data_IF_213341159651
#
_entry.id   IF_213341159651
#
_cell.length_a   1.000
_cell.length_b   1.000
_cell.length_c   1.000
_cell.angle_alpha   90.00
_cell.angle_beta   90.00
_cell.angle_gamma   90.00
#
_symmetry.space_group_name_H-M   'P 1'
#
loop_
_entity.id
_entity.type
_entity.pdbx_description
1 polymer ?
#
# COMPACT_ATOMS: atom_id res chain seq x y z
N UNK A 1 -15.66 -13.41 0.80
CA UNK A 1 -15.06 -13.19 1.64
C UNK A 1 -13.65 -13.85 1.03
N UNK A 2 -13.09 -12.73 0.60
CA UNK A 2 -11.96 -12.86 0.11
C UNK A 2 -10.51 -13.19 1.34
N UNK A 3 -10.22 -14.21 1.49
CA UNK A 3 -9.30 -14.39 2.16
C UNK A 3 -7.59 -14.12 1.57
N UNK A 4 -7.73 -13.02 1.60
CA UNK A 4 -6.59 -12.76 0.05
C UNK A 4 -5.25 -12.90 1.63
N UNK A 5 -4.28 -14.02 1.28
CA UNK A 5 -3.00 -14.49 1.82
C UNK A 5 -2.05 -13.76 1.56
N UNK A 6 -2.12 -12.28 1.91
CA UNK A 6 -0.95 -11.45 2.29
C UNK A 6 0.04 -11.93 2.39
N UNK A 7 1.52 -11.48 2.46
CA UNK A 7 2.89 -12.31 2.97
C UNK A 7 3.30 -11.18 3.75
N UNK A 8 3.86 -11.47 4.84
CA UNK A 8 4.89 -10.04 5.57
C UNK A 8 5.43 -9.11 5.02
N UNK A 9 5.61 -9.49 3.27
CA UNK A 9 6.42 -8.83 2.90
C UNK A 9 5.80 -8.17 2.29
N UNK A 10 4.62 -8.28 1.66
CA UNK A 10 3.69 -7.32 1.33
C UNK A 10 2.91 -6.21 1.90
N UNK A 11 2.66 -7.01 2.78
CA UNK A 11 1.92 -5.93 4.27
C UNK A 11 3.41 -4.94 4.74
N UNK A 12 3.96 -5.34 4.76
CA UNK A 12 5.84 -4.46 4.59
C UNK A 12 5.60 -3.03 3.65
N UNK A 13 5.25 -3.65 2.38
CA UNK A 13 5.50 -2.85 1.61
C UNK A 13 4.35 -1.80 1.65
N UNK A 14 2.96 -2.52 1.97
CA UNK A 14 1.75 -1.74 2.14
C UNK A 14 1.64 -0.67 3.49
N UNK A 15 2.23 -0.68 4.11
CA UNK A 15 2.46 0.22 5.36
C UNK A 15 3.47 1.16 5.31
N UNK A 16 4.45 1.32 4.58
CA UNK A 16 5.12 2.30 4.11
C UNK A 16 4.88 2.83 2.88
N UNK A 17 3.81 2.45 1.82
CA UNK A 17 2.85 2.84 1.16
C UNK A 17 2.00 3.75 1.45
N UNK A 18 1.20 3.30 2.47
CA UNK A 18 0.12 4.22 3.49
C UNK A 18 1.38 5.49 3.92
N UNK A 19 2.27 5.57 4.70
CA UNK A 19 3.19 6.53 4.91
C UNK A 19 3.37 7.64 3.59
N UNK A 20 3.36 7.18 2.50
CA UNK A 20 3.12 7.84 1.38
C UNK A 20 4.67 7.98 0.61
N UNK A 21 5.18 6.87 1.18
CA UNK A 21 6.67 6.56 0.25
C UNK A 21 6.66 6.40 -0.64
N UNK A 22 7.56 6.90 -1.65
CA UNK A 22 7.71 6.15 -2.96
C UNK A 22 8.87 5.11 -2.49
N UNK A 23 8.02 4.04 -4.04
CA UNK A 23 8.93 2.75 -4.60
C UNK A 23 10.44 2.85 -4.21
N UNK A 24 11.07 4.03 -4.62
CA UNK A 24 12.78 4.12 -4.50
C UNK A 24 12.81 4.21 -2.84
N UNK A 25 11.88 5.05 -2.26
CA UNK A 25 12.32 4.97 -0.63
C UNK A 25 11.77 3.66 -0.07
N UNK A 26 11.21 3.21 -0.44
CA UNK A 26 10.58 1.84 0.08
C UNK A 26 11.59 0.87 0.12
N UNK A 27 12.41 0.42 -1.34
CA UNK A 27 13.28 -0.21 -1.47
C UNK A 27 14.42 0.14 -0.40
N UNK A 28 14.67 1.50 -0.41
CA UNK A 28 15.63 1.42 0.74
C UNK A 28 15.50 1.34 2.18
N UNK A 29 14.29 1.67 2.62
CA UNK A 29 13.80 1.30 3.88
C UNK A 29 13.43 -0.08 4.19
N UNK A 30 14.05 -1.10 2.93
CA UNK A 30 13.70 -2.95 3.40
C UNK A 30 14.54 -3.32 2.46
N UNK A 31 15.71 -2.73 2.26
CA UNK A 31 17.19 -2.70 1.42
C UNK A 31 17.11 -3.99 0.48
N UNK A 32 16.06 -3.76 -0.27
CA UNK A 32 15.86 -4.26 -1.78
C UNK A 32 15.79 -3.52 -2.58
N UNK A 33 15.78 -3.98 -3.80
CA UNK A 33 15.65 -3.16 -5.20
C UNK A 33 14.40 -2.93 -5.19
N UNK A 34 14.04 -2.05 -6.43
CA UNK A 34 13.19 -0.76 -6.42
C UNK A 34 12.29 -2.03 -7.58
N UNK A 35 12.70 -2.94 -8.25
CA UNK A 35 12.07 -3.61 -9.00
C UNK A 35 11.42 -4.86 -8.41
N UNK A 36 12.05 -4.74 -7.06
CA UNK A 36 11.29 -6.47 -5.96
C UNK A 36 10.09 -5.78 -5.52
N UNK A 37 10.32 -4.43 -5.03
CA UNK A 37 8.89 -3.26 -4.89
C UNK A 37 7.53 -3.19 -5.42
N UNK A 38 8.42 -3.05 -6.62
CA UNK A 38 7.61 -3.35 -7.74
C UNK A 38 6.32 -4.37 -8.26
N UNK A 39 7.27 -5.74 -7.83
CA UNK A 39 6.88 -7.37 -8.08
C UNK A 39 6.18 -7.56 -6.44
N UNK A 40 6.04 -6.79 -5.46
CA UNK A 40 5.65 -7.03 -4.52
C UNK A 40 4.41 -6.34 -4.35
N UNK A 41 4.06 -5.41 -5.14
CA UNK A 41 2.85 -4.26 -5.31
C UNK A 41 1.81 -5.07 -5.94
N UNK A 42 2.67 -5.36 -7.60
CA UNK A 42 1.70 -6.48 -8.39
C UNK A 42 1.49 -8.00 -7.82
N UNK A 43 1.64 -8.61 -7.04
CA UNK A 43 1.33 -9.19 -6.45
C UNK A 43 0.51 -9.05 -5.72
N UNK A 44 0.47 -8.24 -4.94
CA UNK A 44 -0.75 -7.66 -3.73
C UNK A 44 -1.78 -6.89 -4.69
N UNK A 45 -1.73 -6.50 -5.60
CA UNK A 45 -2.45 -5.65 -6.42
C UNK A 45 -3.39 -6.97 -7.10
N UNK A 46 -2.61 -7.99 -7.69
CA UNK A 46 -3.22 -9.00 -8.49
C UNK A 46 -4.27 -9.76 -6.91
N UNK A 47 -2.96 -10.30 -6.10
CA UNK A 47 -4.22 -10.98 -4.62
C UNK A 47 -5.46 -10.21 -4.43
N UNK A 48 -5.01 -9.05 -3.85
CA UNK A 48 -6.61 -7.88 -3.86
C UNK A 48 -7.60 -7.57 -4.70
N UNK A 49 -7.21 -8.02 -6.00
CA UNK A 49 -7.92 -7.87 -7.05
C UNK A 49 -8.26 -6.31 -7.54
N UNK A 50 -6.83 -5.29 -6.85
CA UNK A 50 -6.46 -4.05 -6.68
C UNK A 50 -6.23 -3.90 -8.56
N UNK A 51 -6.42 -1.93 -9.18
CA UNK A 51 -6.06 -2.04 -10.52
C UNK A 51 -4.96 -1.25 -10.38
N UNK A 52 -4.85 -0.57 -9.17
CA UNK A 52 -4.01 0.75 -9.16
C UNK A 52 -3.37 0.57 -7.77
N UNK A 53 -2.32 1.25 -7.69
CA UNK A 53 -1.67 1.45 -6.69
C UNK A 53 -2.24 2.48 -5.86
N UNK A 54 -3.23 3.29 -6.10
CA UNK A 54 -4.09 4.40 -4.98
C UNK A 54 -5.16 3.04 -4.47
N UNK A 55 -5.77 2.48 -5.37
CA UNK A 55 -6.63 1.17 -4.74
C UNK A 55 -6.57 0.58 -3.90
N UNK A 56 -5.26 -0.32 -4.09
CA UNK A 56 -4.43 -0.77 -3.03
C UNK A 56 -4.51 -0.48 -1.72
N UNK A 57 -3.45 1.02 -1.89
CA UNK A 57 -3.56 1.95 -0.99
C UNK A 57 -4.82 2.29 0.32
N UNK A 58 -5.89 2.48 -0.64
CA UNK A 58 -7.16 2.62 -0.45
C UNK A 58 -8.05 1.36 0.39
N UNK A 59 -7.53 -0.09 -0.57
CA UNK A 59 -8.10 -1.28 0.20
C UNK A 59 -7.51 -1.25 1.61
N UNK A 60 -6.25 -1.14 1.51
CA UNK A 60 -5.48 -1.33 3.14
C UNK A 60 -5.87 -0.65 3.45
N UNK A 61 -5.95 0.58 3.49
CA UNK A 61 -6.50 1.79 4.42
C UNK A 61 -7.97 1.29 5.24
N UNK A 62 -8.56 0.70 5.02
CA UNK A 62 -9.76 0.29 4.74
C UNK A 62 -9.89 -0.96 6.23
N UNK A 63 -8.96 -1.73 5.61
CA UNK A 63 -8.48 -3.16 6.45
C UNK A 63 -7.61 -2.83 7.72
N UNK A 64 -6.67 -1.77 7.25
CA UNK A 64 -5.92 -1.38 8.74
C UNK A 64 -6.16 -0.09 9.77
N UNK A 65 -7.25 0.07 10.25
CA UNK A 65 -7.59 1.20 10.97
C UNK A 65 -7.20 0.91 12.16
N UNK A 66 -6.55 1.45 12.98
CA UNK A 66 -6.98 3.21 12.91
C UNK A 66 -5.68 4.54 12.67
N UNK A 67 -6.50 6.00 12.04
CA UNK A 67 -6.17 7.02 12.31
C UNK A 67 -7.18 7.40 13.19
N UNK A 68 -7.23 7.47 14.56
CA UNK A 68 -7.40 8.41 15.21
C UNK A 68 -5.99 9.31 15.23
N UNK A 69 -6.36 10.29 15.10
CA UNK A 69 -5.86 12.01 15.44
C UNK A 69 -3.96 11.29 14.46
N UNK A 70 -4.37 12.10 13.23
CA UNK A 70 -2.84 12.93 12.96
C UNK A 70 -3.57 14.00 12.09
N UNK A 71 -3.07 15.75 12.50
CA UNK A 71 -3.14 16.64 12.03
C UNK A 71 -2.95 17.15 10.93
N UNK A 72 -3.08 16.59 9.38
CA UNK A 72 -2.90 16.92 7.90
C UNK A 72 -3.34 16.64 7.17
N UNK A 73 -4.30 17.97 6.64
CA UNK A 73 -5.54 18.03 5.85
C UNK A 73 -5.24 17.82 4.75
N UNK A 74 -6.52 17.13 4.53
CA UNK A 74 -7.27 16.91 3.05
C UNK A 74 -6.54 15.40 2.24
N UNK A 75 -7.65 14.46 2.01
CA UNK A 75 -7.64 13.55 1.02
C UNK A 75 -8.66 14.60 -0.05
N UNK A 76 -8.40 15.02 -1.35
CA UNK A 76 -9.18 15.48 -2.18
C UNK A 76 -10.35 14.51 -2.65
N UNK A 77 -11.39 14.66 -3.18
CA UNK A 77 -12.57 14.25 -3.21
C UNK A 77 -12.17 13.51 -4.93
N UNK A 78 -11.72 12.51 -5.39
CA UNK A 78 -11.92 11.45 -6.56
C UNK A 78 -12.91 12.54 -7.31
N UNK A 79 -12.51 12.60 -8.39
CA UNK A 79 -13.54 13.81 -9.17
C UNK A 79 -14.23 12.10 -10.05
N UNK A 80 -15.62 12.86 -10.19
CA UNK A 80 -16.38 12.14 -11.48
C UNK A 80 -15.80 12.99 -12.63
#
# INVERSE_FOLDING_TARGET
>A
MANFNITPAEVAVLNLLLQGMSNRSIANARLISVRTVESHISSALNKTGCRSRLQLTLWWMQRSKPLEEMCTGTVPPLPA
#
